data_IF_742527230994
#
_entry.id   IF_742527230994
#
_cell.length_a   1.000
_cell.length_b   1.000
_cell.length_c   1.000
_cell.angle_alpha   90.00
_cell.angle_beta   90.00
_cell.angle_gamma   90.00
#
_symmetry.space_group_name_H-M   'P 1'
#
loop_
_entity.id
_entity.type
_entity.pdbx_description
1 polymer ?
#
# COMPACT_ATOMS: atom_id res chain seq x y z
N UNK A 1 -3.97 4.92 15.31
CA UNK A 1 -3.50 3.71 15.00
C UNK A 1 -5.19 3.02 15.59
N UNK A 2 -5.59 1.64 14.68
CA UNK A 2 -6.44 1.10 15.30
C UNK A 2 -6.39 0.45 16.67
N UNK A 3 -7.25 -0.10 17.66
CA UNK A 3 -6.82 -0.80 18.39
C UNK A 3 -7.21 -2.00 18.59
N UNK A 4 -6.95 -3.10 19.29
CA UNK A 4 -7.64 -4.34 19.77
C UNK A 4 -9.13 -4.40 20.03
N UNK A 5 -9.43 -3.37 20.81
CA UNK A 5 -11.04 -3.40 21.14
C UNK A 5 -11.58 -2.54 19.81
N UNK A 6 -11.19 -1.93 19.11
CA UNK A 6 -11.94 -1.48 18.07
C UNK A 6 -12.12 -2.35 16.71
N UNK A 7 -11.37 -3.61 16.80
CA UNK A 7 -11.28 -4.56 16.07
C UNK A 7 -11.86 -5.69 16.70
N UNK A 8 -12.17 -6.00 18.02
CA UNK A 8 -13.27 -6.62 18.32
C UNK A 8 -14.65 -6.51 18.19
N UNK A 9 -15.09 -5.47 17.72
CA UNK A 9 -16.56 -4.40 18.11
C UNK A 9 -17.04 -4.94 16.43
N UNK A 10 -16.09 -5.19 15.58
CA UNK A 10 -16.57 -5.32 13.93
C UNK A 10 -15.93 -6.60 13.33
N UNK A 11 -15.51 -7.48 13.97
CA UNK A 11 -15.05 -8.80 13.75
C UNK A 11 -15.53 -9.61 15.08
N UNK A 12 -16.54 -9.98 15.19
CA UNK A 12 -17.36 -11.16 16.36
C UNK A 12 -16.96 -12.43 15.66
N UNK A 13 -16.46 -12.69 14.82
CA UNK A 13 -16.51 -13.93 13.56
C UNK A 13 -15.07 -14.55 13.58
N UNK A 14 -14.92 -15.41 13.37
CA UNK A 14 -13.26 -16.37 13.22
C UNK A 14 -12.89 -15.19 11.87
N UNK A 15 -13.26 -14.49 10.90
CA UNK A 15 -12.70 -14.06 9.87
C UNK A 15 -11.33 -13.11 9.62
N UNK A 16 -10.70 -13.34 8.92
CA UNK A 16 -9.57 -12.29 9.11
C UNK A 16 -10.00 -10.81 9.09
N UNK A 17 -9.46 -10.17 9.85
CA UNK A 17 -9.78 -8.64 9.90
C UNK A 17 -9.01 -7.81 8.12
N UNK A 18 -10.28 -7.81 7.79
CA UNK A 18 -10.29 -6.87 6.55
C UNK A 18 -9.53 -4.94 6.55
N UNK A 19 -8.75 -4.63 5.56
CA UNK A 19 -8.50 -3.20 5.44
C UNK A 19 -9.84 -2.44 5.50
N UNK A 20 -10.47 -1.44 6.48
CA UNK A 20 -10.97 -0.40 5.73
C UNK A 20 -11.22 0.30 4.47
N UNK A 21 -11.84 1.48 3.96
CA UNK A 21 -11.95 2.00 3.16
C UNK A 21 -10.85 2.90 3.02
N UNK A 22 -10.49 3.92 4.25
CA UNK A 22 -9.61 4.96 4.26
C UNK A 22 -8.12 4.26 4.11
N UNK A 23 -7.83 2.74 4.79
CA UNK A 23 -6.96 2.00 5.08
C UNK A 23 -6.43 1.13 3.36
N UNK A 24 -7.67 1.04 2.54
CA UNK A 24 -7.14 0.62 1.66
C UNK A 24 -7.05 1.75 0.44
N UNK A 25 -7.74 3.05 0.71
CA UNK A 25 -7.09 4.12 -0.66
C UNK A 25 -5.60 4.28 -0.13
N UNK A 26 -4.99 4.45 1.33
CA UNK A 26 -3.62 4.79 2.16
C UNK A 26 -2.62 3.83 1.28
N UNK A 27 -3.17 2.85 1.25
CA UNK A 27 -2.01 1.72 1.06
C UNK A 27 -2.07 1.57 -0.42
N UNK A 28 -2.93 1.99 -1.61
CA UNK A 28 -3.23 1.88 -2.48
C UNK A 28 -2.00 2.98 -3.34
N UNK A 29 -2.38 4.64 -2.41
CA UNK A 29 -1.08 5.06 -2.73
C UNK A 29 -0.05 5.08 -2.47
N UNK A 30 0.52 4.49 -1.57
CA UNK A 30 1.74 4.01 -1.30
C UNK A 30 2.13 3.64 -2.38
N UNK A 31 1.85 1.95 -2.36
CA UNK A 31 2.21 1.17 -4.06
C UNK A 31 2.00 2.07 -5.15
N UNK A 32 1.48 3.27 -5.42
CA UNK A 32 1.88 3.70 -6.95
C UNK A 32 2.40 4.92 -6.79
N UNK A 33 3.24 5.16 -5.29
CA UNK A 33 4.63 5.78 -5.04
C UNK A 33 5.53 4.87 -5.33
N UNK A 34 5.54 3.56 -4.76
CA UNK A 34 6.62 2.58 -4.87
C UNK A 34 6.63 2.28 -6.70
N UNK A 35 5.65 2.02 -6.70
CA UNK A 35 5.99 1.66 -8.80
C UNK A 35 6.52 3.19 -9.45
N UNK A 36 6.10 4.23 -9.08
CA UNK A 36 6.61 5.10 -10.02
C UNK A 36 8.24 5.51 -10.05
N UNK A 37 8.34 4.87 -8.57
CA UNK A 37 9.98 5.30 -8.36
C UNK A 37 10.65 4.15 -9.18
N UNK A 38 10.06 3.10 -9.03
CA UNK A 38 10.28 1.57 -10.01
C UNK A 38 10.38 2.52 -11.44
N UNK A 39 9.23 2.95 -11.89
CA UNK A 39 9.24 3.47 -13.31
C UNK A 39 10.30 4.41 -13.16
N UNK A 40 10.80 5.57 -12.41
CA UNK A 40 11.72 6.57 -13.05
C UNK A 40 13.03 5.63 -12.49
N UNK A 41 13.18 5.26 -11.75
CA UNK A 41 14.78 4.55 -12.29
C UNK A 41 15.01 3.50 -13.02
N UNK A 42 13.92 3.04 -13.94
CA UNK A 42 13.78 2.09 -14.91
C UNK A 42 14.39 2.80 -16.35
N UNK A 43 13.48 4.15 -16.23
CA UNK A 43 14.11 5.60 -17.39
C UNK A 43 15.48 5.81 -16.75
N UNK A 44 15.89 6.31 -15.58
CA UNK A 44 17.23 6.73 -16.06
C UNK A 44 18.18 5.42 -16.25
N UNK A 45 18.20 4.38 -15.65
CA UNK A 45 19.37 2.94 -16.44
C UNK A 45 18.98 3.26 -18.00
N UNK A 46 17.70 3.32 -18.59
CA UNK A 46 17.76 3.34 -20.08
C UNK A 46 18.71 4.73 -20.41
N UNK A 47 18.80 5.99 -19.91
CA UNK A 47 19.85 6.80 -20.13
C UNK A 47 20.90 6.74 -19.75
N UNK A 48 21.30 5.85 -19.21
CA UNK A 48 22.71 5.51 -18.79
C UNK A 48 23.12 4.46 -19.69
N UNK A 49 22.50 3.69 -20.14
CA UNK A 49 22.92 2.35 -20.77
C UNK A 49 23.25 2.52 -22.10
N UNK A 50 22.51 4.25 -22.84
CA UNK A 50 22.45 4.80 -24.17
C UNK A 50 23.59 5.72 -24.39
N UNK A 51 24.41 5.89 -23.31
CA UNK A 51 25.35 6.35 -23.24
C UNK A 51 27.06 5.68 -23.28
#
# INVERSE_FOLDING_TARGET
ALSDQDLHDRYHSHCDPRLNADQALELAFLIAEELKKEHSEADLAGIVAAE
#
